data_IF_428226546963
#
_entry.id   IF_428226546963
#
_cell.length_a   1.000
_cell.length_b   1.000
_cell.length_c   1.000
_cell.angle_alpha   90.00
_cell.angle_beta   90.00
_cell.angle_gamma   90.00
#
_symmetry.space_group_name_H-M   'P 1'
#
loop_
_entity.id
_entity.type
_entity.pdbx_description
1 polymer ?
#
# COMPACT_ATOMS: atom_id res chain seq x y z
N UNK A 1 -11.05 -3.11 -3.45
CA UNK A 1 -9.70 -2.61 -4.11
C UNK A 1 -9.69 -1.50 -4.89
N UNK A 2 -10.27 -1.52 -6.62
CA UNK A 2 -10.12 -0.50 -7.29
C UNK A 2 -10.43 1.10 -6.36
N UNK A 3 -11.59 0.66 -5.35
CA UNK A 3 -11.81 2.15 -4.93
C UNK A 3 -10.19 2.51 -4.09
N UNK A 4 -9.87 1.48 -3.07
CA UNK A 4 -8.85 1.88 -2.39
C UNK A 4 -7.34 2.41 -3.35
N UNK A 5 -7.11 2.12 -4.14
CA UNK A 5 -6.33 2.30 -5.38
C UNK A 5 -6.58 3.49 -5.75
N UNK A 6 -7.77 4.19 -6.09
CA UNK A 6 -8.30 5.41 -6.66
C UNK A 6 -7.98 6.28 -5.26
N UNK A 7 -8.31 6.43 -4.13
CA UNK A 7 -8.13 6.86 -2.84
C UNK A 7 -6.76 7.44 -2.95
N UNK A 8 -6.04 5.97 -2.89
CA UNK A 8 -4.35 6.36 -2.25
C UNK A 8 -4.17 7.15 -3.69
N UNK A 9 -4.33 6.77 -4.92
CA UNK A 9 -3.61 8.18 -5.38
C UNK A 9 -3.97 9.52 -5.56
N UNK A 10 -5.49 9.66 -4.92
CA UNK A 10 -5.63 11.12 -5.05
C UNK A 10 -4.77 11.84 -3.58
N UNK A 11 -4.01 11.17 -2.84
CA UNK A 11 -2.89 11.19 -1.58
C UNK A 11 -2.04 11.43 -1.97
N UNK A 12 -1.37 10.08 -3.21
CA UNK A 12 0.09 10.12 -3.49
C UNK A 12 -0.02 10.54 -5.11
N UNK A 13 -0.06 11.54 -5.66
CA UNK A 13 -0.10 11.71 -6.95
C UNK A 13 1.08 10.81 -7.91
N UNK A 14 1.96 10.53 -6.93
CA UNK A 14 3.40 10.61 -7.77
C UNK A 14 4.02 9.18 -7.59
N UNK A 15 3.27 8.31 -7.28
CA UNK A 15 4.44 7.17 -7.06
C UNK A 15 3.32 6.11 -8.18
N UNK A 16 4.23 5.18 -8.23
CA UNK A 16 4.11 3.98 -9.20
C UNK A 16 3.26 2.53 -8.57
N UNK A 17 2.12 2.29 -8.26
CA UNK A 17 1.66 1.39 -7.99
C UNK A 17 2.40 0.28 -8.71
N UNK A 18 3.49 -0.85 -7.92
CA UNK A 18 3.90 -2.12 -8.41
C UNK A 18 3.42 -3.49 -8.38
N UNK A 19 2.40 -3.30 -6.96
CA UNK A 19 2.26 -4.67 -7.02
C UNK A 19 0.28 -4.33 -5.83
N UNK A 20 -0.27 -5.06 -6.25
CA UNK A 20 -1.49 -5.06 -4.90
C UNK A 20 -1.90 -6.52 -4.76
N UNK A 21 -1.70 -7.31 -3.46
CA UNK A 21 -1.64 -8.81 -2.79
C UNK A 21 -2.56 -8.44 -1.70
N UNK A 22 -3.76 -9.56 -1.61
CA UNK A 22 -4.84 -9.92 -0.49
C UNK A 22 -4.01 -10.62 0.25
N UNK A 23 -3.62 -9.95 1.26
CA UNK A 23 -2.86 -10.86 2.76
C UNK A 23 -4.02 -11.29 4.14
N UNK A 24 -3.59 -12.25 4.67
CA UNK A 24 -3.95 -12.57 6.26
C UNK A 24 -2.87 -12.13 7.04
N UNK A 25 -2.83 -11.30 7.67
CA UNK A 25 -2.06 -10.89 8.42
C UNK A 25 -2.51 -10.67 10.29
N UNK A 26 -2.41 -11.02 11.00
CA UNK A 26 -2.92 -10.19 12.62
C UNK A 26 -4.44 -11.20 12.84
N UNK A 27 -5.22 -11.82 12.04
CA UNK A 27 -6.28 -12.45 11.92
C UNK A 27 -7.15 -12.09 11.02
N UNK A 28 -6.98 -11.07 10.06
CA UNK A 28 -7.58 -10.24 9.16
C UNK A 28 -7.41 -10.18 7.94
N UNK A 29 -7.64 -10.11 7.12
CA UNK A 29 -7.76 -9.55 5.44
C UNK A 29 -7.07 -8.47 5.20
N UNK A 30 -6.24 -7.95 4.68
CA UNK A 30 -5.61 -6.83 3.85
C UNK A 30 -4.90 -6.46 2.55
N UNK A 31 -5.02 -5.53 2.27
CA UNK A 31 -4.85 -5.26 0.72
C UNK A 31 -3.31 -4.52 1.30
N UNK A 32 -2.24 -5.34 0.87
CA UNK A 32 -0.60 -4.99 0.56
C UNK A 32 -0.60 -4.17 -0.52
N UNK A 33 -0.75 -3.03 -0.65
CA UNK A 33 -0.14 -2.19 -2.33
C UNK A 33 1.47 -1.45 -2.33
N UNK A 34 2.22 -1.58 -2.51
CA UNK A 34 3.51 -1.68 -3.18
C UNK A 34 3.25 -0.22 -4.06
N UNK A 35 4.20 0.81 -4.03
CA UNK A 35 4.44 2.15 -4.66
C UNK A 35 5.50 2.57 -4.39
N UNK A 36 6.51 2.90 -5.86
CA UNK A 36 7.91 3.44 -5.93
C UNK A 36 7.64 4.50 -6.13
N UNK A 37 8.40 4.85 -5.14
CA UNK A 37 8.40 6.76 -5.32
C UNK A 37 9.08 7.45 -6.94
N UNK A 38 9.29 8.86 -6.49
CA UNK A 38 9.92 9.07 -7.84
C UNK A 38 12.02 9.32 -7.65
N UNK A 39 11.89 8.97 -6.02
CA UNK A 39 13.27 8.66 -5.36
C UNK A 39 13.95 7.44 -6.04
N UNK A 40 13.07 6.36 -6.62
CA UNK A 40 13.22 4.71 -6.55
C UNK A 40 12.80 4.37 -4.75
N UNK A 41 12.01 5.08 -4.14
CA UNK A 41 11.84 4.05 -2.71
C UNK A 41 10.83 3.62 -2.78
N UNK A 42 10.71 2.04 -2.50
CA UNK A 42 9.28 1.61 -2.35
C UNK A 42 8.72 1.71 -1.23
N UNK A 43 7.55 1.67 -1.18
CA UNK A 43 6.91 2.16 0.06
C UNK A 43 5.50 1.09 0.40
N UNK A 44 5.56 0.21 1.26
CA UNK A 44 4.16 -0.52 1.12
C UNK A 44 3.03 0.16 2.17
N UNK A 45 1.79 -0.16 1.70
CA UNK A 45 0.76 0.58 2.58
C UNK A 45 -0.41 -0.73 2.38
N UNK A 46 -0.39 -1.28 3.98
CA UNK A 46 -1.43 -1.84 4.31
C UNK A 46 -2.83 -1.49 4.66
N UNK A 47 -4.53 -2.17 4.14
CA UNK A 47 -5.34 -1.50 4.25
C UNK A 47 -6.01 -2.34 4.61
N UNK A 48 -7.20 -2.03 5.51
CA UNK A 48 -7.99 -3.58 5.94
C UNK A 48 -8.87 -3.47 4.67
N UNK A 49 -8.94 -4.94 4.49
CA UNK A 49 -9.79 -5.14 2.83
C UNK A 49 -11.38 -5.29 3.19
N UNK A 50 -11.69 -5.17 4.48
CA UNK A 50 -12.93 -5.48 4.22
C UNK A 50 -13.62 -3.45 4.78
N UNK A 51 -13.03 -2.57 5.72
CA UNK A 51 -13.41 -1.17 5.78
C UNK A 51 -12.75 -0.37 4.51
N UNK A 52 -11.45 -0.41 3.90
CA UNK A 52 -10.67 0.15 3.07
C UNK A 52 -9.60 1.69 3.83
N UNK A 53 -10.00 1.24 5.04
CA UNK A 53 -8.76 2.26 6.02
C UNK A 53 -7.57 1.73 6.21
N UNK A 54 -6.63 2.26 5.87
CA UNK A 54 -4.94 2.51 6.47
C UNK A 54 -4.96 1.98 7.48
N UNK A 55 -4.38 0.66 7.66
CA UNK A 55 -4.19 -0.14 8.90
C UNK A 55 -2.16 -0.01 9.32
N UNK A 56 -1.32 -0.09 8.02
CA UNK A 56 -0.13 -0.29 8.21
C UNK A 56 0.36 0.36 7.30
N UNK A 57 1.63 1.61 7.28
CA UNK A 57 2.76 1.83 6.38
C UNK A 57 4.14 1.20 6.24
N UNK A 58 4.87 0.21 5.70
CA UNK A 58 6.16 0.10 5.92
C UNK A 58 7.15 0.68 4.60
N UNK A 59 8.05 1.03 4.77
CA UNK A 59 9.33 1.70 4.24
C UNK A 59 10.11 0.27 3.85
N UNK A 60 9.62 -0.09 2.73
CA UNK A 60 10.96 -0.74 2.00
C UNK A 60 12.08 -0.11 1.14
N UNK A 61 13.03 0.72 2.36
CA UNK A 61 14.04 1.27 1.69
C UNK A 61 14.99 1.12 2.59
N UNK A 62 16.19 0.26 1.99
CA UNK A 62 17.38 0.20 2.41
C UNK A 62 17.57 0.44 4.03
N UNK A 63 17.83 -1.17 4.76
CA UNK A 63 18.58 -1.16 6.07
C UNK A 63 19.87 -0.97 5.36
N UNK A 64 20.78 -0.05 5.99
CA UNK A 64 22.01 0.18 5.69
C UNK A 64 23.02 0.15 7.23
#
# INVERSE_FOLDING_TARGET
LEVIIAHHHLQHPHGQLLAAELEFEEGQYVYALKFLSQEGVVREFEYDARTGELWHVEHEGEDH
#
